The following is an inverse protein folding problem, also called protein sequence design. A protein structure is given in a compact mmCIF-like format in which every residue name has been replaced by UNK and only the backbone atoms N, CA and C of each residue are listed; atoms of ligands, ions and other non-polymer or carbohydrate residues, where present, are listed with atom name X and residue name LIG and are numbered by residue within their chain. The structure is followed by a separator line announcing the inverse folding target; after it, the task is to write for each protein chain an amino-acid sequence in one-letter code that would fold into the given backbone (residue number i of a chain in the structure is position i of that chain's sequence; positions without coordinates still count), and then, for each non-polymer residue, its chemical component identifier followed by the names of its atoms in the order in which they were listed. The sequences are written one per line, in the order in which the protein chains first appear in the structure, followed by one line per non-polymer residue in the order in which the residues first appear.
data_IF_187996040453
#
_entry.id   IF_187996040453
#
_cell.length_a   1.000
_cell.length_b   1.000
_cell.length_c   1.000
_cell.angle_alpha   90.00
_cell.angle_beta   90.00
_cell.angle_gamma   90.00
#
_symmetry.space_group_name_H-M   'P 1'
#
loop_
_entity.id
_entity.type
_entity.pdbx_description
1 polymer ?
#
# COMPACT_ATOMS: atom_id res chain seq x y z
N UNK A 1 15.64 -15.33 -6.59
CA UNK A 1 14.19 -15.27 -7.73
C UNK A 1 13.23 -15.38 -6.60
N UNK A 2 12.33 -13.82 -6.67
CA UNK A 2 10.91 -13.98 -6.65
C UNK A 2 9.90 -14.80 -6.95
N UNK A 3 8.90 -14.93 -5.95
CA UNK A 3 7.57 -15.43 -6.67
C UNK A 3 6.72 -14.21 -6.49
N UNK A 4 5.94 -13.76 -7.89
CA UNK A 4 4.62 -12.76 -8.21
C UNK A 4 3.28 -13.68 -8.17
N UNK A 5 2.69 -13.41 -6.77
CA UNK A 5 0.76 -14.15 -7.15
C UNK A 5 0.00 -12.92 -7.34
N UNK A 6 -0.53 -13.64 -8.18
CA UNK A 6 -1.82 -12.35 -8.61
C UNK A 6 -3.18 -12.89 -8.19
N UNK A 7 -3.64 -12.11 -7.59
CA UNK A 7 -5.51 -12.47 -6.83
C UNK A 7 -6.64 -11.98 -7.11
N UNK A 8 -7.06 -12.32 -8.74
CA UNK A 8 -8.23 -11.56 -9.55
C UNK A 8 -9.48 -12.67 -9.09
N UNK A 9 -10.56 -11.82 -9.82
CA UNK A 9 -11.81 -12.83 -9.12
C UNK A 9 -12.95 -11.69 -9.60
N UNK A 10 -14.29 -12.38 -9.11
CA UNK A 10 -15.47 -10.99 -9.15
C UNK A 10 -15.28 -10.43 -7.54
N UNK A 11 -16.22 -9.50 -8.08
CA UNK A 11 -16.32 -8.83 -6.45
C UNK A 11 -16.85 -9.60 -5.53
N UNK A 12 -16.36 -9.76 -4.18
CA UNK A 12 -17.13 -10.43 -2.86
C UNK A 12 -17.03 -11.66 -3.43
N UNK A 13 -15.93 -12.21 -4.06
CA UNK A 13 -15.68 -13.59 -3.71
C UNK A 13 -14.16 -13.99 -2.38
N UNK A 14 -14.00 -12.86 -2.10
CA UNK A 14 -13.10 -13.20 -0.98
C UNK A 14 -11.67 -13.12 -1.20
N UNK A 15 -11.28 -12.44 -2.23
CA UNK A 15 -9.89 -11.79 -3.14
C UNK A 15 -9.00 -11.70 -1.74
N UNK A 16 -9.42 -10.67 -0.75
CA UNK A 16 -8.51 -10.06 0.04
C UNK A 16 -8.42 -10.93 1.03
N UNK A 17 -9.29 -11.99 1.72
CA UNK A 17 -9.42 -12.79 2.53
C UNK A 17 -8.36 -13.82 2.29
N UNK A 18 -8.50 -14.49 1.11
CA UNK A 18 -7.48 -15.25 0.10
C UNK A 18 -6.08 -15.01 0.59
N UNK A 19 -6.19 -13.80 0.12
CA UNK A 19 -4.74 -12.79 -0.15
C UNK A 19 -3.68 -12.53 0.91
N UNK A 20 -4.53 -12.27 2.11
CA UNK A 20 -4.45 -11.81 3.84
C UNK A 20 -3.70 -13.00 4.26
N UNK A 21 -4.91 -14.87 4.05
CA UNK A 21 -4.44 -15.62 4.57
C UNK A 21 -3.07 -16.23 3.91
N UNK A 22 -2.81 -16.10 2.53
CA UNK A 22 -1.73 -16.23 1.78
C UNK A 22 -0.37 -16.32 2.32
N UNK A 23 -0.25 -14.75 2.66
CA UNK A 23 0.67 -13.61 3.05
C UNK A 23 0.97 -14.30 4.43
N UNK A 24 -0.13 -14.08 5.42
CA UNK A 24 0.44 -14.91 6.70
C UNK A 24 0.82 -16.28 6.74
N UNK A 25 0.42 -17.68 5.57
CA UNK A 25 0.60 -18.76 5.82
C UNK A 25 2.95 -18.28 5.54
N UNK A 26 3.08 -17.61 4.33
CA UNK A 26 4.22 -17.41 3.90
C UNK A 26 4.97 -16.65 4.53
N UNK A 27 4.62 -16.01 5.60
CA UNK A 27 5.35 -15.52 6.93
C UNK A 27 6.02 -16.37 7.85
N UNK A 28 4.71 -17.09 8.28
CA UNK A 28 4.93 -18.55 9.29
C UNK A 28 6.08 -19.23 9.01
N UNK A 29 5.90 -19.62 7.75
CA UNK A 29 6.75 -20.50 7.09
C UNK A 29 8.66 -19.77 7.22
N UNK A 30 8.37 -18.20 7.45
CA UNK A 30 10.00 -18.08 7.00
C UNK A 30 9.81 -17.51 5.47
N UNK A 31 9.16 -17.48 4.69
CA UNK A 31 8.94 -16.87 3.47
C UNK A 31 8.91 -15.67 3.09
N UNK A 32 10.35 -14.99 3.78
CA UNK A 32 10.26 -13.31 3.51
C UNK A 32 11.33 -13.03 2.52
N UNK A 33 11.68 -11.61 2.47
CA UNK A 33 10.45 -10.65 2.46
C UNK A 33 9.32 -10.63 1.75
N UNK A 34 8.10 -10.63 2.21
CA UNK A 34 7.02 -10.17 1.73
C UNK A 34 6.60 -8.95 0.96
N UNK A 35 6.26 -8.59 0.00
CA UNK A 35 5.99 -7.39 -0.17
C UNK A 35 4.58 -7.69 -0.99
N UNK A 36 3.19 -7.10 -0.25
CA UNK A 36 2.11 -6.93 -0.67
C UNK A 36 1.54 -5.64 -1.10
N UNK A 37 0.75 -6.05 -2.21
CA UNK A 37 0.04 -4.31 -2.88
C UNK A 37 -1.45 -4.93 -2.68
N UNK A 38 -2.16 -3.85 -1.81
CA UNK A 38 -3.45 -4.06 -2.79
C UNK A 38 -3.63 -2.83 -3.92
N UNK A 39 -4.50 -3.43 -4.69
CA UNK A 39 -4.74 -3.03 -6.01
C UNK A 39 -6.13 -2.64 -5.83
N UNK A 40 -7.26 -2.92 -4.89
CA UNK A 40 -8.39 -2.47 -4.83
C UNK A 40 -8.85 -0.91 -4.32
N UNK A 41 -9.53 -0.30 -5.18
CA UNK A 41 -9.78 1.26 -4.67
C UNK A 41 -10.29 1.38 -3.19
N UNK A 42 -10.69 0.01 -2.85
CA UNK A 42 -11.26 0.22 -1.25
C UNK A 42 -10.03 -0.94 -0.88
N UNK A 43 -9.57 0.19 -0.13
CA UNK A 43 -8.18 -0.43 0.23
C UNK A 43 -8.63 -1.67 1.68
N UNK A 44 -9.07 -3.08 1.85
CA UNK A 44 -9.20 -4.27 2.86
C UNK A 44 -7.77 -4.84 3.47
N UNK A 45 -7.26 -4.74 2.65
CA UNK A 45 -5.71 -5.57 2.48
C UNK A 45 -5.02 -5.51 4.17
N UNK A 46 -4.80 -3.81 4.15
CA UNK A 46 -3.83 -3.58 5.04
C UNK A 46 -4.83 -4.34 6.98
N UNK A 47 -6.18 -3.75 6.68
CA UNK A 47 -7.02 -3.83 8.05
C UNK A 47 -6.68 -5.51 8.38
N UNK A 48 -6.82 -6.57 7.40
CA UNK A 48 -7.02 -8.05 7.33
C UNK A 48 -5.75 -8.31 7.81
N UNK A 49 -4.29 -7.76 7.33
CA UNK A 49 -3.48 -7.95 8.12
C UNK A 49 -3.24 -7.88 9.39
N UNK A 50 -4.33 -6.40 10.11
CA UNK A 50 -3.75 -6.09 11.54
C UNK A 50 -3.03 -4.80 11.41
N UNK A 51 -2.98 -4.13 10.06
CA UNK A 51 -2.26 -2.87 10.38
C UNK A 51 -3.30 -1.98 10.46
N UNK A 52 -2.88 -0.73 11.44
CA UNK A 52 -3.75 -0.12 12.28
C UNK A 52 -3.49 1.51 11.68
N UNK A 53 -2.64 1.76 10.91
CA UNK A 53 -2.43 3.26 10.11
C UNK A 53 -2.96 2.60 8.63
N UNK A 54 -3.61 3.44 8.10
CA UNK A 54 -4.53 3.87 6.33
C UNK A 54 -3.59 4.71 6.16
N UNK A 55 -2.69 4.58 5.76
CA UNK A 55 -1.41 5.99 5.20
C UNK A 55 -0.82 5.02 3.65
N UNK A 56 -1.65 5.66 2.23
CA UNK A 56 -1.34 4.99 1.35
C UNK A 56 -0.80 5.69 0.51
N UNK A 57 -0.84 5.42 -0.90
CA UNK A 57 -0.16 5.92 -1.56
C UNK A 57 -1.24 7.34 -1.83
N UNK A 58 -2.66 6.76 -1.98
CA UNK A 58 -3.94 8.08 -1.98
C UNK A 58 -3.83 8.74 -1.07
N UNK A 59 -3.23 8.78 0.51
CA UNK A 59 -3.26 9.34 1.29
C UNK A 59 -2.29 10.68 1.43
N UNK A 60 -1.68 10.37 0.88
CA UNK A 60 0.14 11.30 0.67
C UNK A 60 -0.16 12.13 -0.41
N UNK A 61 -0.89 11.50 -1.63
CA UNK A 61 -1.18 12.47 -2.71
C UNK A 61 -2.18 13.48 -2.51
N UNK A 62 -3.02 13.12 -1.74
CA UNK A 62 -4.37 14.07 -1.48
C UNK A 62 -3.31 14.92 -0.42
N UNK A 63 -2.68 14.42 0.51
CA UNK A 63 -2.60 15.72 1.61
C UNK A 63 -1.31 15.99 0.57
N UNK A 64 -0.33 15.99 -0.39
CA UNK A 64 0.20 16.67 -1.39
C UNK A 64 -0.25 17.78 -2.28
N UNK A 65 -1.98 17.64 -2.39
CA UNK A 65 -2.73 18.42 -3.31
C UNK A 65 -3.21 19.63 -2.34
N UNK A 66 -3.63 18.95 -0.94
CA UNK A 66 -3.89 19.93 -0.32
C UNK A 66 -3.12 20.97 0.70
N UNK A 67 -1.90 20.48 0.67
CA UNK A 67 -0.09 21.84 1.12
C UNK A 67 0.45 22.44 -0.15
N UNK A 68 -0.56 21.92 -1.08
CA UNK A 68 -0.02 22.52 -2.19
C UNK A 68 1.12 23.95 -2.34
N UNK A 69 0.40 24.47 -1.74
CA UNK A 69 0.51 26.54 -0.90
C UNK A 69 1.33 26.36 -0.06
N UNK A 70 1.61 25.42 0.85
CA UNK A 70 2.88 25.67 2.29
C UNK A 70 3.97 24.73 1.57
N UNK A 71 4.46 24.60 0.37
CA UNK A 71 5.32 24.23 -0.32
C UNK A 71 6.89 24.86 0.41
N UNK A 72 7.82 23.81 0.75
CA UNK A 72 8.67 25.05 1.22
C UNK A 72 9.60 25.25 0.09
N UNK A 73 9.66 26.66 -0.11
CA UNK A 73 10.82 27.91 -0.71
C UNK A 73 11.76 27.11 -1.12
N UNK A 74 12.18 27.12 -2.90
CA UNK A 74 13.54 26.31 -3.58
C UNK A 74 13.38 25.12 -3.52
N UNK A 75 12.44 24.14 -3.46
CA UNK A 75 11.92 22.98 -3.70
C UNK A 75 11.13 22.74 -4.77
N UNK A 76 11.55 21.65 -6.05
CA UNK A 76 10.17 21.66 -7.05
C UNK A 76 9.39 20.35 -5.89
N UNK A 77 8.37 20.89 -6.74
CA UNK A 77 6.93 20.10 -6.36
C UNK A 77 7.56 18.47 -6.66
N UNK A 78 8.15 17.94 -7.79
CA UNK A 78 8.15 16.71 -8.28
C UNK A 78 9.46 15.70 -6.97
N UNK A 79 10.21 17.03 -6.45
CA UNK A 79 11.45 16.22 -5.59
C UNK A 79 10.61 16.65 -3.95
N UNK A 80 9.79 16.97 -3.99
CA UNK A 80 8.64 17.10 -2.47
C UNK A 80 8.09 16.15 -2.43
N UNK A 81 7.11 15.68 -3.44
CA UNK A 81 6.08 14.58 -3.33
C UNK A 81 7.23 13.54 -3.81
N UNK A 82 8.08 13.56 -4.23
CA UNK A 82 8.95 11.48 -4.14
C UNK A 82 9.57 11.74 -2.57
N UNK A 83 9.82 12.50 -1.74
CA UNK A 83 10.27 12.59 -0.13
C UNK A 83 9.01 11.86 0.72
N UNK A 84 7.74 12.38 -0.25
CA UNK A 84 6.45 12.26 0.90
C UNK A 84 6.23 10.66 0.54
N UNK A 85 6.63 10.27 -0.93
CA UNK A 85 6.51 9.14 -1.47
C UNK A 85 7.27 8.35 -0.50
N UNK A 86 8.76 8.01 -0.28
CA UNK A 86 9.41 7.31 0.59
C UNK A 86 9.30 7.18 2.00
N UNK A 87 8.17 8.31 2.72
CA UNK A 87 7.58 8.31 4.25
C UNK A 87 6.61 7.09 3.98
N UNK A 88 5.94 6.55 3.41
CA UNK A 88 5.39 5.64 3.36
C UNK A 88 5.72 3.62 3.11
#
# INVERSE_FOLDING_TARGET
MGYSIGVAGKGGTGKTTIAALVIKWLKERGKVPILAVDADPNANLPESLGFKDDTSIGTVLEDFLRKRESLPPGMPKEAFLEVKLNEV
#
